data_IF_123172610627
#
_entry.id   IF_123172610627
#
_cell.length_a   1.000
_cell.length_b   1.000
_cell.length_c   1.000
_cell.angle_alpha   90.00
_cell.angle_beta   90.00
_cell.angle_gamma   90.00
#
_symmetry.space_group_name_H-M   'P 1'
#
loop_
_entity.id
_entity.type
_entity.pdbx_description
1 polymer ?
#
# COMPACT_ATOMS: atom_id res chain seq x y z
N UNK A 1 7.42 19.54 8.45
CA UNK A 1 7.44 18.85 9.48
C UNK A 1 5.74 18.04 9.22
N UNK A 2 5.42 16.75 9.29
CA UNK A 2 4.20 15.97 9.01
C UNK A 2 4.24 15.01 10.51
N UNK A 3 3.15 15.34 11.26
CA UNK A 3 2.69 14.67 12.06
C UNK A 3 1.81 13.72 11.87
N UNK A 4 1.82 12.47 12.14
CA UNK A 4 1.16 11.40 11.68
C UNK A 4 0.53 10.53 13.16
N UNK A 5 -0.83 9.88 12.99
CA UNK A 5 -1.05 9.03 14.38
C UNK A 5 -1.29 7.54 13.59
N UNK A 6 -0.22 6.48 14.69
CA UNK A 6 -0.72 5.37 14.23
C UNK A 6 -1.88 4.75 15.20
N UNK A 7 -2.66 3.82 14.73
CA UNK A 7 -3.36 3.03 15.58
C UNK A 7 -2.96 2.49 16.23
N UNK A 8 -1.74 2.23 17.83
CA UNK A 8 -1.70 1.12 18.39
C UNK A 8 -3.01 0.44 18.82
N UNK A 9 -2.37 -1.09 18.92
CA UNK A 9 -3.56 -1.70 18.90
C UNK A 9 -3.95 -2.36 20.38
N UNK A 10 -2.90 -1.73 20.91
CA UNK A 10 -3.38 -2.01 22.41
C UNK A 10 -2.89 -0.48 23.54
N UNK A 11 -2.50 0.42 23.10
CA UNK A 11 -2.76 1.55 23.63
C UNK A 11 -2.54 3.36 22.99
N UNK A 12 -2.77 4.26 24.06
CA UNK A 12 -2.96 5.77 23.06
C UNK A 12 -2.13 5.51 21.81
N UNK A 13 -2.38 6.41 20.59
CA UNK A 13 -1.85 6.18 19.51
C UNK A 13 -0.80 6.86 19.69
N UNK A 14 0.34 6.51 18.73
CA UNK A 14 1.48 6.59 18.55
C UNK A 14 1.64 7.70 17.43
N UNK A 15 2.77 8.67 17.76
CA UNK A 15 2.81 9.66 16.96
C UNK A 15 4.34 9.44 16.16
N UNK A 16 3.49 9.99 14.55
CA UNK A 16 5.00 9.56 14.36
C UNK A 16 5.54 11.18 13.63
N UNK A 17 6.54 11.63 13.46
CA UNK A 17 7.20 12.91 12.80
C UNK A 17 7.89 12.61 11.76
N UNK A 18 7.38 13.02 10.82
CA UNK A 18 8.42 12.60 9.86
C UNK A 18 8.97 14.17 9.23
N UNK A 19 10.24 14.64 8.65
CA UNK A 19 10.56 15.84 8.33
C UNK A 19 10.13 15.71 6.31
N UNK A 20 10.18 16.85 5.84
CA UNK A 20 9.44 17.27 4.63
C UNK A 20 10.53 16.43 3.78
N UNK A 21 11.70 16.15 3.98
CA UNK A 21 13.04 15.67 3.45
C UNK A 21 12.76 14.03 3.42
N UNK A 22 12.94 13.55 4.31
CA UNK A 22 11.94 12.15 4.34
C UNK A 22 10.91 11.84 3.66
N UNK A 23 9.73 12.73 3.76
CA UNK A 23 9.04 12.79 2.73
C UNK A 23 8.66 12.96 1.43
N UNK A 24 9.74 13.89 1.17
CA UNK A 24 9.89 14.27 0.08
C UNK A 24 11.05 12.92 -0.69
N UNK A 25 12.01 12.47 -0.13
CA UNK A 25 12.37 11.12 -0.92
C UNK A 25 11.65 10.34 -0.57
N UNK A 26 10.65 9.46 0.14
CA UNK A 26 9.24 8.93 -0.24
C UNK A 26 8.62 8.77 -1.28
N UNK A 27 8.17 10.23 -1.04
CA UNK A 27 7.37 10.35 -2.64
C UNK A 27 7.82 9.92 -3.97
N UNK A 28 9.75 10.51 -4.17
CA UNK A 28 10.34 10.66 -5.60
C UNK A 28 10.22 9.02 -5.90
N UNK A 29 10.47 8.15 -4.68
CA UNK A 29 10.58 6.61 -4.72
C UNK A 29 9.62 6.41 -4.95
N UNK A 30 8.62 6.53 -4.42
CA UNK A 30 6.53 6.38 -5.21
C UNK A 30 6.93 6.50 -6.56
N UNK A 31 7.42 7.91 -7.05
CA UNK A 31 6.91 8.53 -8.62
C UNK A 31 8.00 7.41 -9.89
N UNK A 32 9.18 7.26 -9.21
CA UNK A 32 10.42 6.38 -10.00
C UNK A 32 10.01 4.88 -9.77
N UNK A 33 9.31 4.36 -9.20
CA UNK A 33 9.20 3.08 -8.84
C UNK A 33 7.40 2.64 -9.78
N UNK A 34 6.31 3.85 -9.36
CA UNK A 34 4.98 3.15 -10.49
C UNK A 34 5.44 3.93 -11.74
N UNK A 35 6.74 4.57 -11.98
CA UNK A 35 6.84 5.34 -13.43
C UNK A 35 5.85 6.63 -13.79
N UNK A 36 5.20 7.47 -12.29
CA UNK A 36 4.47 8.10 -12.87
C UNK A 36 4.61 9.52 -13.50
N UNK A 37 3.61 9.86 -14.30
CA UNK A 37 3.58 10.78 -15.49
C UNK A 37 2.74 11.89 -14.98
N UNK A 38 2.50 12.87 -16.39
CA UNK A 38 1.32 13.97 -16.05
C UNK A 38 0.03 13.10 -16.95
N UNK A 39 0.19 11.94 -17.38
CA UNK A 39 -0.72 11.75 -18.42
C UNK A 39 -1.30 10.43 -17.59
N UNK A 40 -0.74 10.68 -16.43
CA UNK A 40 -1.76 9.37 -15.24
C UNK A 40 -2.83 10.38 -14.74
N UNK A 41 -3.92 9.61 -14.85
CA UNK A 41 -5.34 9.63 -13.64
C UNK A 41 -5.14 8.26 -12.25
N UNK A 42 -4.98 9.09 -11.18
CA UNK A 42 -5.14 8.64 -9.85
C UNK A 42 -6.10 8.75 -9.05
N UNK A 43 -6.46 7.50 -8.55
CA UNK A 43 -8.13 7.61 -7.96
C UNK A 43 -7.25 7.15 -6.38
N UNK A 44 -7.50 8.22 -5.71
CA UNK A 44 -6.94 7.93 -4.35
C UNK A 44 -7.98 7.89 -3.19
N UNK A 45 -8.24 7.11 -2.43
CA UNK A 45 -8.88 6.08 -1.63
C UNK A 45 -8.52 6.54 -0.32
N UNK A 46 -7.51 6.65 -0.12
CA UNK A 46 -6.89 6.69 1.29
C UNK A 46 -7.44 8.01 2.54
N UNK A 47 -7.18 7.71 3.55
CA UNK A 47 -7.65 9.00 4.48
C UNK A 47 -6.75 10.33 4.48
N UNK A 48 -6.29 11.16 4.51
CA UNK A 48 -5.38 12.24 4.45
C UNK A 48 -4.99 12.56 5.84
N UNK A 49 -4.89 11.46 6.46
CA UNK A 49 -4.09 11.33 7.73
C UNK A 49 -3.18 9.97 7.71
N UNK A 50 -3.26 9.47 6.94
CA UNK A 50 -2.29 8.34 6.41
C UNK A 50 -0.98 8.78 6.00
N UNK A 51 0.06 7.76 6.27
CA UNK A 51 1.13 7.74 5.33
C UNK A 51 1.11 7.47 3.72
N UNK A 52 -0.08 6.74 3.43
CA UNK A 52 -0.14 6.32 2.01
C UNK A 52 -0.42 7.08 1.34
N UNK A 53 -1.66 8.14 1.92
CA UNK A 53 -2.25 9.27 1.07
C UNK A 53 -1.03 10.20 1.07
N UNK A 54 0.05 10.42 1.59
CA UNK A 54 1.00 11.67 1.16
C UNK A 54 2.55 10.85 0.60
N UNK A 55 2.24 9.17 0.74
CA UNK A 55 3.55 9.18 -0.09
C UNK A 55 3.31 8.26 -1.19
N UNK A 56 1.63 7.22 -1.65
CA UNK A 56 1.51 6.90 -2.40
C UNK A 56 1.03 7.37 -3.35
N UNK A 57 -0.20 7.79 -2.92
CA UNK A 57 -1.01 8.60 -3.93
C UNK A 57 -1.14 9.99 -3.88
N UNK A 58 -1.47 11.06 -3.53
CA UNK A 58 -1.69 11.84 -3.31
C UNK A 58 -0.79 13.32 -3.96
N UNK A 59 0.47 12.62 -3.18
CA UNK A 59 1.77 13.84 -3.42
C UNK A 59 2.46 13.27 -4.50
N UNK A 60 2.95 12.25 -4.53
CA UNK A 60 3.51 11.59 -6.25
C UNK A 60 2.53 11.89 -7.23
N UNK A 61 1.36 11.88 -7.07
CA UNK A 61 0.35 12.44 -8.25
C UNK A 61 1.09 14.03 -8.24
N UNK A 62 0.62 14.78 -7.19
CA UNK A 62 0.93 16.51 -7.40
C UNK A 62 1.71 16.68 -7.97
N UNK A 63 2.96 16.13 -7.73
CA UNK A 63 4.25 16.15 -8.50
C UNK A 63 4.51 15.99 -9.34
N UNK A 64 4.06 14.54 -9.76
CA UNK A 64 4.05 14.07 -11.15
C UNK A 64 3.28 14.99 -11.91
N UNK A 65 2.65 15.65 -12.15
CA UNK A 65 1.78 16.75 -12.87
C UNK A 65 0.54 15.74 -13.04
N UNK A 66 0.31 14.32 -12.28
CA UNK A 66 -1.02 13.44 -12.69
C UNK A 66 -2.23 14.36 -12.10
N UNK A 67 -3.57 13.71 -12.94
CA UNK A 67 -4.56 13.85 -12.72
C UNK A 67 -4.51 13.17 -11.23
N UNK A 68 -5.46 14.10 -10.24
CA UNK A 68 -5.68 13.39 -8.72
C UNK A 68 -7.04 13.65 -8.60
N UNK A 69 -8.57 12.22 -8.59
CA UNK A 69 -9.71 11.99 -8.06
C UNK A 69 -9.29 11.82 -6.79
N UNK A 70 -9.88 12.42 -5.54
CA UNK A 70 -9.79 11.67 -3.88
C UNK A 70 -11.23 11.89 -3.70
N UNK A 71 -11.28 10.36 -2.98
CA UNK A 71 -12.63 10.09 -2.61
C UNK A 71 -12.71 9.39 -1.46
N UNK A 72 -13.60 9.34 -0.83
CA UNK A 72 -13.76 8.58 0.72
C UNK A 72 -14.10 7.10 0.27
N UNK A 73 -13.29 6.14 0.42
CA UNK A 73 -13.64 4.66 0.08
C UNK A 73 -15.18 4.06 0.49
N UNK A 74 -16.01 3.84 -0.42
CA UNK A 74 -17.38 3.47 -0.56
C UNK A 74 -17.07 1.99 -1.18
N UNK A 75 -17.66 0.87 -1.55
CA UNK A 75 -17.71 -0.07 -2.67
C UNK A 75 -17.99 0.40 -3.51
N UNK A 76 -19.56 0.65 -3.44
CA UNK A 76 -20.48 0.80 -4.69
C UNK A 76 -20.02 2.20 -5.16
N UNK A 77 -19.61 3.36 -4.75
CA UNK A 77 -19.42 4.46 -4.70
C UNK A 77 -18.20 4.28 -6.15
N UNK A 78 -17.14 3.74 -5.18
CA UNK A 78 -16.13 3.26 -6.24
C UNK A 78 -15.88 2.51 -7.40
N UNK A 79 -16.87 2.09 -7.36
CA UNK A 79 -16.89 1.09 -9.05
C UNK A 79 -17.46 2.07 -9.83
N UNK A 80 -18.15 2.90 -9.12
CA UNK A 80 -19.29 4.11 -10.37
C UNK A 80 -18.51 5.02 -10.39
N UNK A 81 -17.33 5.69 -9.36
CA UNK A 81 -16.38 6.82 -9.73
C UNK A 81 -14.99 6.11 -10.49
N UNK A 82 -14.89 4.57 -10.31
CA UNK A 82 -13.95 4.43 -11.43
C UNK A 82 -14.07 4.47 -13.00
N UNK A 83 -15.77 3.61 -12.93
CA UNK A 83 -16.34 4.35 -14.65
C UNK A 83 -16.04 5.31 -15.02
N UNK A 84 -16.44 6.37 -14.23
CA UNK A 84 -16.10 7.74 -14.49
C UNK A 84 -14.95 8.56 -15.05
N UNK A 85 -13.87 7.91 -14.36
CA UNK A 85 -12.61 8.31 -14.42
C UNK A 85 -11.45 7.60 -14.86
N UNK A 86 -11.88 6.15 -14.82
CA UNK A 86 -11.04 5.91 -15.63
C UNK A 86 -9.80 5.88 -15.31
N UNK A 87 -9.44 5.68 -13.70
CA UNK A 87 -7.88 5.73 -13.37
C UNK A 87 -6.73 4.63 -14.15
N UNK A 88 -5.44 5.51 -14.31
CA UNK A 88 -4.51 4.44 -14.68
C UNK A 88 -3.79 4.09 -13.81
N UNK A 89 -3.77 4.09 -12.32
CA UNK A 89 -3.07 3.98 -11.00
C UNK A 89 -4.35 3.91 -10.26
N UNK A 90 -3.74 3.11 -9.27
CA UNK A 90 -4.53 2.96 -8.00
C UNK A 90 -4.03 2.50 -6.89
N UNK A 91 -4.46 2.91 -5.91
CA UNK A 91 -3.61 1.87 -4.43
C UNK A 91 -5.03 1.88 -3.60
N UNK A 92 -5.10 0.11 -3.50
CA UNK A 92 -6.34 -0.59 -2.37
C UNK A 92 -5.69 -1.60 -0.91
N UNK A 93 -5.87 -1.44 -0.01
CA UNK A 93 -6.10 -2.72 0.72
C UNK A 93 -6.65 -3.93 0.94
N UNK A 94 -6.11 -4.92 1.14
CA UNK A 94 -7.10 -6.11 1.54
C UNK A 94 -8.54 -5.97 1.68
N UNK A 95 -8.65 -4.85 2.69
CA UNK A 95 -9.92 -4.46 3.13
C UNK A 95 -11.21 -4.05 2.16
N UNK A 96 -10.26 -3.08 1.41
CA UNK A 96 -11.08 -2.73 -0.02
C UNK A 96 -11.96 -3.90 -0.25
N UNK A 97 -10.61 -4.27 -1.14
CA UNK A 97 -11.09 -5.83 -2.37
C UNK A 97 -12.22 -6.71 -1.21
N UNK A 98 -11.76 -6.90 -0.17
CA UNK A 98 -13.25 -7.74 0.39
C UNK A 98 -14.36 -6.94 0.33
N UNK A 99 -14.51 -5.81 0.82
CA UNK A 99 -15.26 -4.98 0.19
C UNK A 99 -15.88 -4.85 -1.02
N UNK A 100 -14.96 -4.33 -2.11
CA UNK A 100 -15.60 -4.75 -3.68
C UNK A 100 -16.07 -5.87 -4.02
N UNK A 101 -15.75 -7.34 -3.35
CA UNK A 101 -16.50 -8.82 -3.44
C UNK A 101 -18.02 -9.03 -3.18
N UNK A 102 -18.42 -8.20 -2.35
CA UNK A 102 -19.67 -8.00 -1.86
C UNK A 102 -20.28 -7.42 -2.97
N UNK A 103 -20.07 -6.70 -3.49
CA UNK A 103 -20.97 -6.11 -4.73
C UNK A 103 -20.77 -6.87 -5.96
N UNK A 104 -22.16 -6.72 -6.46
CA UNK A 104 -22.77 -8.28 -7.24
C UNK A 104 -21.55 -7.72 -8.63
N UNK A 105 -21.49 -6.55 -9.42
CA UNK A 105 -21.26 -6.08 -10.07
C UNK A 105 -19.73 -6.22 -10.28
N UNK A 106 -18.93 -6.42 -9.30
CA UNK A 106 -17.77 -6.87 -9.37
C UNK A 106 -17.40 -8.07 -9.99
N UNK A 107 -17.77 -9.00 -10.33
CA UNK A 107 -17.56 -10.15 -10.80
C UNK A 107 -17.41 -10.06 -11.97
N UNK A 108 -17.58 -9.26 -12.92
CA UNK A 108 -17.62 -8.76 -14.33
C UNK A 108 -17.12 -7.30 -14.61
N UNK A 109 -16.10 -6.78 -13.11
CA UNK A 109 -15.66 -5.10 -12.99
C UNK A 109 -14.54 -5.39 -14.32
N UNK A 110 -14.73 -4.52 -15.29
CA UNK A 110 -13.32 -4.26 -15.73
C UNK A 110 -12.13 -2.86 -15.36
N UNK A 111 -11.26 -3.20 -15.29
CA UNK A 111 -10.02 -2.80 -14.77
C UNK A 111 -8.79 -2.13 -15.85
N UNK A 112 -8.89 -2.51 -16.86
CA UNK A 112 -7.91 -2.59 -17.79
C UNK A 112 -7.31 -1.11 -18.38
N UNK A 113 -7.81 -0.02 -17.60
CA UNK A 113 -7.76 0.99 -17.47
C UNK A 113 -6.34 1.17 -16.54
N UNK A 114 -5.93 0.73 -15.61
CA UNK A 114 -5.02 0.56 -14.45
C UNK A 114 -3.96 -0.26 -15.02
N UNK A 115 -2.43 0.88 -15.25
CA UNK A 115 -1.32 0.01 -15.82
C UNK A 115 -0.71 -0.54 -14.48
N UNK A 116 -1.08 0.31 -12.14
CA UNK A 116 -0.28 0.14 -11.69
C UNK A 116 -1.06 0.18 -10.51
N UNK A 117 -1.05 -0.75 -9.95
CA UNK A 117 -2.04 -1.00 -8.57
C UNK A 117 -1.14 -1.55 -7.30
N UNK A 118 -0.57 -0.38 -6.41
CA UNK A 118 -0.16 -0.80 -5.41
C UNK A 118 -1.76 -1.36 -4.30
N UNK A 119 -0.61 -2.48 -3.86
CA UNK A 119 -1.50 -3.05 -2.29
C UNK A 119 -0.49 -2.99 -1.46
N UNK A 120 -0.86 -3.60 0.19
CA UNK A 120 -0.16 -3.74 1.69
C UNK A 120 -1.04 -2.99 2.33
N UNK A 121 -0.14 -2.82 3.51
CA UNK A 121 -0.91 -2.70 4.84
C UNK A 121 -1.23 -3.47 5.73
N UNK A 122 -0.88 -5.10 5.17
CA UNK A 122 -1.51 -5.91 5.76
C UNK A 122 -1.04 -6.87 4.81
N UNK A 123 -1.12 -8.66 5.26
CA UNK A 123 -1.21 -9.36 4.38
C UNK A 123 -1.57 -9.60 3.42
N UNK A 124 -1.39 -9.47 1.93
CA UNK A 124 -2.10 -9.69 0.78
C UNK A 124 -2.02 -11.10 0.09
N UNK A 125 -3.31 -11.61 0.28
CA UNK A 125 -3.32 -12.55 0.03
C UNK A 125 -2.94 -12.88 -2.25
N UNK A 126 -2.35 -14.17 -2.76
CA UNK A 126 -2.57 -14.40 -3.98
C UNK A 126 -4.10 -14.12 -4.55
N UNK A 127 -4.58 -14.69 -3.73
CA UNK A 127 -5.67 -14.80 -4.81
C UNK A 127 -6.76 -13.26 -4.61
N UNK A 128 -5.95 -12.12 -3.53
CA UNK A 128 -6.55 -10.60 -4.42
C UNK A 128 -5.75 -9.88 -5.45
N UNK A 129 -4.61 -10.55 -6.01
CA UNK A 129 -3.50 -10.09 -6.92
C UNK A 129 -4.14 -11.05 -8.04
N UNK A 130 -4.72 -12.53 -8.22
CA UNK A 130 -5.28 -12.68 -9.45
C UNK A 130 -6.17 -12.38 -9.82
N UNK A 131 -7.55 -12.07 -8.62
CA UNK A 131 -8.52 -11.40 -9.10
C UNK A 131 -7.84 -10.19 -9.64
N UNK A 132 -7.26 -9.11 -9.09
CA UNK A 132 -7.39 -7.75 -10.05
C UNK A 132 -6.39 -8.10 -11.78
N UNK A 133 -5.24 -9.06 -11.32
CA UNK A 133 -4.79 -9.40 -12.82
C UNK A 133 -6.28 -9.61 -13.97
N UNK A 134 -7.55 -10.94 -13.75
CA UNK A 134 -8.22 -11.07 -14.18
C UNK A 134 -9.02 -10.07 -14.68
N UNK A 135 -9.43 -9.04 -14.01
CA UNK A 135 -10.00 -7.81 -14.19
C UNK A 135 -9.04 -7.44 -15.16
N UNK A 136 -8.10 -7.20 -15.89
CA UNK A 136 -7.23 -6.21 -16.60
C UNK A 136 -5.97 -5.26 -15.94
N UNK A 137 -6.30 -5.45 -14.87
CA UNK A 137 -4.44 -4.65 -14.17
C UNK A 137 -3.07 -4.84 -14.56
N UNK A 138 -2.08 -4.13 -14.82
CA UNK A 138 -1.25 -4.77 -16.08
C UNK A 138 -0.52 -5.21 -15.09
N UNK A 139 0.24 -4.37 -13.53
CA UNK A 139 1.03 -4.67 -12.34
C UNK A 139 0.31 -4.39 -10.96
N UNK A 140 0.27 -5.38 -10.69
CA UNK A 140 0.02 -5.46 -9.04
C UNK A 140 0.82 -5.14 -8.01
N UNK A 141 1.48 -4.48 -7.57
CA UNK A 141 2.87 -4.35 -6.51
C UNK A 141 2.20 -4.18 -4.82
N UNK A 142 2.67 -5.17 -4.33
CA UNK A 142 2.39 -5.62 -2.87
C UNK A 142 3.55 -5.16 -1.99
N UNK A 143 2.85 -3.87 -1.91
CA UNK A 143 4.48 -2.64 -1.10
C UNK A 143 4.69 -2.81 0.27
N UNK A 144 5.48 -3.48 0.73
CA UNK A 144 5.87 -3.25 2.44
C UNK A 144 6.25 -1.65 3.18
N UNK A 145 5.82 -1.85 4.05
CA UNK A 145 6.29 -0.23 5.02
C UNK A 145 5.42 -0.15 5.49
N UNK A 146 5.57 1.32 6.52
CA UNK A 146 5.10 1.31 7.68
C UNK A 146 4.83 3.33 7.74
N UNK A 147 4.10 3.42 9.01
CA UNK A 147 4.44 5.06 9.35
C UNK A 147 5.52 5.23 9.45
N UNK A 148 6.37 4.82 9.85
CA UNK A 148 7.61 4.85 10.77
C UNK A 148 8.77 4.68 9.81
N UNK A 149 8.57 4.11 8.39
CA UNK A 149 9.54 3.75 7.57
C UNK A 149 8.58 3.61 6.31
N UNK A 150 8.58 5.28 5.65
CA UNK A 150 7.29 5.13 4.34
C UNK A 150 7.60 4.03 3.19
N UNK A 151 6.33 3.68 3.00
CA UNK A 151 6.56 2.82 1.67
C UNK A 151 7.11 3.48 0.14
N UNK A 152 7.35 2.51 -0.59
CA UNK A 152 8.20 1.56 -0.21
C UNK A 152 9.56 1.00 0.22
N UNK A 153 9.67 -0.33 0.95
CA UNK A 153 10.92 -0.44 1.55
C UNK A 153 11.30 -1.38 0.67
N UNK A 154 10.79 -2.61 0.15
CA UNK A 154 10.82 -3.57 -0.96
C UNK A 154 8.99 -3.95 -1.04
N UNK A 155 9.05 -4.58 -2.89
CA UNK A 155 7.78 -4.97 -2.97
C UNK A 155 8.15 -6.44 -3.46
N UNK A 156 6.91 -6.82 -3.89
CA UNK A 156 6.42 -7.92 -4.30
C UNK A 156 5.47 -7.82 -5.57
N UNK A 157 5.95 -8.11 -7.17
CA UNK A 157 5.51 -7.60 -7.87
C UNK A 157 4.21 -8.82 -9.01
N UNK A 158 2.83 -9.22 -8.86
CA UNK A 158 1.95 -9.67 -9.23
C UNK A 158 2.74 -11.05 -8.35
N UNK A 159 2.30 -11.06 -6.89
CA UNK A 159 2.60 -11.93 -6.39
C UNK A 159 2.74 -11.44 -4.45
N UNK A 160 2.26 -12.34 -3.73
CA UNK A 160 2.17 -12.29 -2.15
C UNK A 160 3.56 -12.17 -1.67
N UNK A 161 4.28 -12.70 -2.38
CA UNK A 161 6.03 -12.94 -2.13
C UNK A 161 6.97 -11.34 -2.15
N UNK A 162 7.39 -11.22 -1.47
CA UNK A 162 8.23 -10.17 -1.94
C UNK A 162 9.79 -10.52 -2.26
N UNK A 163 10.62 -9.59 -2.76
CA UNK A 163 11.88 -9.34 -3.44
C UNK A 163 13.12 -9.89 -2.14
N UNK A 164 12.30 -8.77 -1.39
CA UNK A 164 13.08 -8.27 0.01
C UNK A 164 14.35 -7.72 -0.75
N UNK A 165 14.38 -6.69 -1.88
CA UNK A 165 15.41 -6.39 -2.25
C UNK A 165 15.01 -4.72 -1.93
N UNK A 166 15.98 -4.36 -0.95
CA UNK A 166 15.64 -2.79 -0.82
C UNK A 166 15.02 -1.45 -1.41
N UNK A 167 14.43 -1.22 -1.31
CA UNK A 167 14.31 0.24 -2.13
C UNK A 167 15.32 1.54 -1.58
N UNK A 168 15.91 2.14 -2.67
CA UNK A 168 17.09 3.27 -2.46
C UNK A 168 16.70 4.00 -1.17
N UNK A 169 17.68 3.98 0.04
CA UNK A 169 17.63 4.54 1.26
C UNK A 169 17.12 3.89 2.28
N UNK A 170 16.93 2.72 2.27
CA UNK A 170 16.67 1.62 2.93
C UNK A 170 17.56 0.64 3.53
N UNK A 171 18.19 0.07 4.54
CA UNK A 171 18.68 -0.75 4.60
C UNK A 171 17.97 -2.17 5.80
N UNK A 172 17.78 -3.30 4.60
CA UNK A 172 16.92 -4.12 5.59
C UNK A 172 17.73 -5.52 6.15
N UNK A 173 17.16 -6.35 6.91
CA UNK A 173 18.02 -7.38 7.47
C UNK A 173 16.89 -8.07 8.65
N UNK A 174 17.50 -9.23 8.72
CA UNK A 174 16.12 -10.05 9.32
C UNK A 174 16.75 -11.04 10.61
N UNK A 175 16.30 -10.69 11.59
CA UNK A 175 16.68 -11.84 12.43
C UNK A 175 16.64 -13.31 12.82
N UNK A 176 16.84 -14.19 13.86
CA UNK A 176 16.90 -15.14 13.47
C UNK A 176 15.73 -15.71 13.97
N UNK A 177 14.14 -15.11 14.14
CA UNK A 177 12.95 -15.01 14.02
C UNK A 177 12.14 -14.39 12.97
N UNK A 178 12.84 -13.74 12.13
CA UNK A 178 12.28 -13.68 10.56
C UNK A 178 11.91 -12.13 10.96
N UNK A 179 12.14 -11.34 12.04
CA UNK A 179 11.74 -10.18 12.58
C UNK A 179 12.51 -9.05 11.12
N UNK A 180 12.04 -8.37 10.59
CA UNK A 180 12.53 -7.79 9.82
C UNK A 180 13.03 -6.15 10.80
N UNK A 181 13.91 -5.89 10.39
CA UNK A 181 14.84 -4.71 10.66
C UNK A 181 15.35 -3.69 9.34
N UNK A 182 14.86 -2.47 9.53
CA UNK A 182 14.78 -1.39 8.45
C UNK A 182 15.82 -0.21 8.90
N UNK A 183 16.65 0.09 8.28
CA UNK A 183 17.62 1.20 8.96
C UNK A 183 18.10 1.08 10.49
N UNK A 184 17.96 -0.14 11.11
CA UNK A 184 18.53 -0.82 12.38
C UNK A 184 17.06 -0.59 13.21
N UNK A 185 16.32 -0.54 12.95
CA UNK A 185 14.82 -0.06 13.83
C UNK A 185 14.30 -1.56 13.67
N UNK A 186 13.62 -2.00 14.15
CA UNK A 186 12.82 -3.47 15.12
C UNK A 186 11.53 -3.19 14.31
N UNK A 187 10.97 -3.52 13.29
CA UNK A 187 9.45 -3.00 12.61
C UNK A 187 8.43 -3.50 14.00
N UNK A 188 8.59 -5.16 14.42
CA UNK A 188 7.74 -6.11 14.95
C UNK A 188 7.11 -6.78 14.08
N UNK A 189 7.77 -6.83 12.90
CA UNK A 189 6.66 -7.44 11.83
C UNK A 189 7.49 -8.58 11.53
N UNK A 190 7.42 -9.93 11.48
CA UNK A 190 7.41 -11.15 11.59
C UNK A 190 7.56 -11.72 10.09
N UNK A 191 8.80 -12.00 8.84
CA UNK A 191 8.64 -12.50 7.78
C UNK A 191 9.00 -14.25 7.96
N UNK A 192 8.65 -14.82 7.15
CA UNK A 192 9.19 -16.26 6.76
C UNK A 192 10.14 -15.62 5.25
N UNK A 193 11.30 -15.72 5.79
CA UNK A 193 12.25 -15.41 5.02
C UNK A 193 12.78 -16.57 3.82
N UNK A 194 12.59 -17.62 3.93
CA UNK A 194 12.85 -18.61 2.89
C UNK A 194 11.56 -18.36 1.70
N UNK A 195 10.19 -18.68 2.60
CA UNK A 195 8.95 -18.63 1.44
C UNK A 195 8.98 -16.62 1.37
N UNK A 196 9.31 -15.97 1.80
CA UNK A 196 9.66 -14.30 1.18
C UNK A 196 8.02 -14.06 1.66
N UNK A 197 7.49 -14.27 2.86
CA UNK A 197 6.06 -13.79 2.77
C UNK A 197 5.58 -12.90 4.45
N UNK A 198 5.23 -12.26 4.11
CA UNK A 198 4.49 -11.69 5.46
C UNK A 198 3.85 -13.00 6.51
N UNK A 199 4.36 -12.80 7.89
CA UNK A 199 3.81 -13.82 8.83
C UNK A 199 2.79 -13.20 9.62
N UNK A 200 3.29 -12.15 10.49
CA UNK A 200 2.75 -11.82 11.32
C UNK A 200 3.39 -10.78 12.08
N UNK A 201 3.05 -9.96 12.45
CA UNK A 201 3.25 -8.59 13.99
C UNK A 201 3.21 -9.35 15.37
N UNK A 202 4.68 -8.95 16.01
CA UNK A 202 5.26 -9.85 17.45
C UNK A 202 3.81 -9.18 18.33
N UNK A 203 3.41 -8.16 18.57
CA UNK A 203 2.53 -7.58 19.48
C UNK A 203 0.99 -8.08 19.11
N UNK A 204 0.80 -9.19 17.99
CA UNK A 204 -0.38 -9.73 18.25
C UNK A 204 -0.12 -11.58 18.69
N UNK A 205 -0.31 -11.49 19.51
CA UNK A 205 -0.02 -13.12 20.31
C UNK A 205 -2.00 -13.61 20.18
N UNK A 206 -1.35 -14.96 18.74
CA UNK A 206 -2.51 -15.11 18.77
C UNK A 206 -3.66 -15.14 18.19
N UNK A 207 -4.09 -15.87 16.65
CA UNK A 207 -4.91 -15.11 16.25
C UNK A 207 -6.42 -14.57 16.29
N UNK A 208 -5.71 -13.31 16.30
CA UNK A 208 -6.86 -12.26 15.91
C UNK A 208 -7.01 -11.68 14.63
N UNK A 209 -8.09 -12.18 13.69
CA UNK A 209 -8.14 -11.25 12.69
C UNK A 209 -7.73 -9.70 12.48
N UNK A 210 -7.47 -9.48 11.55
CA UNK A 210 -7.09 -7.61 11.83
C UNK A 210 -8.17 -6.91 11.99
N UNK A 211 -8.51 -6.34 12.74
CA UNK A 211 -9.35 -5.39 13.28
C UNK A 211 -8.99 -4.01 12.35
N UNK A 212 -9.85 -4.01 11.09
CA UNK A 212 -10.27 -3.10 10.14
C UNK A 212 -10.19 -1.53 10.88
N UNK A 213 -9.68 -0.70 10.63
CA UNK A 213 -9.50 0.66 11.09
C UNK A 213 -10.80 0.89 9.73
#
# INVERSE_FOLDING_TARGET
MLTLYTSGTTKAPKTVNHTWDDLNTAIDRSIREIGLTSNDTVLDVFPANTIAHYTITAMPAYRANATLVSAKFEANHYIKLFKEVQPTYIALIPRHWELLKEVDSWKTFNMSSVRYMVTGSGPVPQEMIDDFKSKGVQTVANWYGMTEQPPPVFIGYNSEEFDFEPKEGYAVDFLADGECIINGFATGDIFDVQSRKFLRRKDHSTGSTWKTI
#
